data_IF_101063984099
#
_entry.id   IF_101063984099
#
_cell.length_a   1.000
_cell.length_b   1.000
_cell.length_c   1.000
_cell.angle_alpha   90.00
_cell.angle_beta   90.00
_cell.angle_gamma   90.00
#
_symmetry.space_group_name_H-M   'P 1'
#
loop_
_entity.id
_entity.type
_entity.pdbx_description
1 polymer ?
#
# COMPACT_ATOMS: atom_id res chain seq x y z
N UNK A 1 -31.90 -2.50 -3.62
CA UNK A 1 -31.01 -2.84 -4.51
C UNK A 1 -29.75 -3.07 -3.64
N UNK A 2 -28.74 -3.33 -2.86
CA UNK A 2 -27.76 -3.11 -2.67
C UNK A 2 -26.92 -4.45 -3.63
N UNK A 3 -26.10 -3.59 -4.38
CA UNK A 3 -25.12 -4.27 -5.25
C UNK A 3 -24.21 -4.91 -4.81
N UNK A 4 -24.10 -6.37 -4.51
CA UNK A 4 -23.28 -7.16 -4.09
C UNK A 4 -22.17 -6.91 -4.86
N UNK A 5 -21.26 -5.97 -4.68
CA UNK A 5 -19.73 -6.30 -5.39
C UNK A 5 -19.02 -7.36 -5.37
N UNK A 6 -19.12 -8.28 -6.09
CA UNK A 6 -18.81 -9.72 -5.99
C UNK A 6 -17.27 -9.04 -5.89
N UNK A 7 -16.31 -9.25 -5.04
CA UNK A 7 -14.92 -8.88 -5.13
C UNK A 7 -14.02 -10.16 -5.71
N UNK A 8 -13.14 -9.39 -6.30
CA UNK A 8 -12.00 -10.13 -7.23
C UNK A 8 -11.32 -10.31 -6.81
N UNK A 9 -10.51 -11.21 -7.60
CA UNK A 9 -9.62 -11.94 -7.04
C UNK A 9 -8.09 -10.77 -7.09
N UNK A 10 -8.11 -9.84 -7.98
CA UNK A 10 -7.36 -8.94 -7.77
C UNK A 10 -7.41 -7.88 -6.83
N UNK A 11 -8.58 -7.48 -5.83
CA UNK A 11 -9.58 -7.05 -4.97
C UNK A 11 -8.77 -7.83 -3.49
N UNK A 12 -8.93 -8.83 -3.49
CA UNK A 12 -8.37 -9.49 -2.72
C UNK A 12 -6.70 -9.46 -2.87
N UNK A 13 -6.14 -10.10 -3.72
CA UNK A 13 -4.24 -9.42 -4.09
C UNK A 13 -4.31 -8.25 -3.70
N UNK A 14 -4.98 -7.24 -4.07
CA UNK A 14 -4.15 -6.03 -3.71
C UNK A 14 -5.20 -5.72 -2.00
N UNK A 15 -5.70 -6.36 -1.33
CA UNK A 15 -5.96 -5.91 0.11
C UNK A 15 -5.16 -6.74 0.67
N UNK A 16 -4.35 -7.88 0.90
CA UNK A 16 -3.42 -9.12 0.80
C UNK A 16 -1.79 -8.34 0.70
N UNK A 17 -1.68 -7.81 -0.03
CA UNK A 17 -0.44 -7.04 -0.39
C UNK A 17 -0.19 -5.71 0.46
N UNK A 18 -1.63 -4.81 0.94
CA UNK A 18 -1.40 -3.78 2.11
C UNK A 18 -1.56 -4.58 3.15
N UNK A 19 -1.96 -5.40 3.70
CA UNK A 19 -2.76 -5.77 5.21
C UNK A 19 -0.31 -6.26 5.29
N UNK A 20 0.21 -7.11 4.07
CA UNK A 20 1.54 -7.46 4.59
C UNK A 20 2.58 -6.37 4.21
N UNK A 21 1.98 -5.35 3.52
CA UNK A 21 3.29 -4.11 3.84
C UNK A 21 3.12 -3.70 4.60
N UNK A 22 1.91 -3.67 5.39
CA UNK A 22 1.64 -3.02 6.90
C UNK A 22 1.77 -3.71 7.64
N UNK A 23 1.81 -4.46 7.84
CA UNK A 23 2.41 -5.87 9.00
C UNK A 23 3.76 -6.67 8.39
N UNK A 24 4.54 -5.93 7.41
CA UNK A 24 6.07 -6.21 7.63
C UNK A 24 6.56 -5.57 8.70
N UNK A 25 7.17 -5.94 9.80
CA UNK A 25 7.90 -5.02 10.68
C UNK A 25 8.22 -3.59 10.52
N UNK A 26 7.26 -2.60 10.93
CA UNK A 26 7.23 -1.37 11.15
C UNK A 26 7.87 -0.88 12.08
N UNK A 27 8.86 -1.87 12.68
CA UNK A 27 10.05 -1.19 13.19
C UNK A 27 10.93 -0.37 13.02
N UNK A 28 11.06 -0.12 12.12
CA UNK A 28 11.69 0.89 11.16
C UNK A 28 10.63 2.10 10.80
N UNK A 29 9.46 2.32 11.00
CA UNK A 29 8.95 3.68 10.62
C UNK A 29 8.58 4.66 11.99
N UNK A 30 9.10 4.20 13.13
CA UNK A 30 8.70 5.11 14.44
C UNK A 30 8.90 6.68 14.58
N UNK A 31 9.56 7.16 13.06
CA UNK A 31 10.05 8.42 13.26
C UNK A 31 8.89 9.47 12.00
N UNK A 32 8.91 10.06 12.29
CA UNK A 32 8.00 10.66 10.89
C UNK A 32 8.84 10.72 9.60
N UNK A 33 10.02 10.77 9.89
CA UNK A 33 11.23 11.26 8.35
C UNK A 33 11.47 10.10 8.05
N UNK A 34 11.00 8.32 9.03
CA UNK A 34 11.02 7.46 8.52
C UNK A 34 10.22 6.86 7.77
N UNK A 35 9.26 7.02 8.27
CA UNK A 35 7.24 7.01 7.06
C UNK A 35 7.22 7.84 5.87
N UNK A 36 8.22 9.29 5.92
CA UNK A 36 8.15 9.76 4.89
C UNK A 36 9.16 9.49 3.78
N UNK A 37 10.43 8.53 3.86
CA UNK A 37 11.19 7.97 3.47
C UNK A 37 10.61 6.79 2.85
N UNK A 38 9.69 6.21 3.41
CA UNK A 38 9.40 4.98 3.33
C UNK A 38 8.18 5.16 1.90
N UNK A 39 7.16 6.36 2.12
CA UNK A 39 5.85 6.86 1.20
C UNK A 39 6.89 6.69 -0.18
N UNK A 40 8.27 7.84 0.06
CA UNK A 40 8.72 8.56 -1.05
C UNK A 40 9.52 6.72 -1.51
N UNK A 41 9.69 5.85 -1.42
CA UNK A 41 10.21 4.53 -1.81
C UNK A 41 9.03 3.79 -2.64
N UNK A 42 7.93 4.29 -2.24
CA UNK A 42 6.68 3.36 -2.78
C UNK A 42 6.31 4.32 -3.85
N UNK A 43 6.52 4.90 -3.59
CA UNK A 43 6.17 5.74 -4.77
C UNK A 43 7.20 6.07 -5.99
N UNK A 44 8.06 5.62 -5.83
CA UNK A 44 9.59 5.34 -6.60
C UNK A 44 8.91 3.89 -7.40
N UNK A 45 8.59 3.08 -6.57
CA UNK A 45 8.57 1.49 -7.13
C UNK A 45 7.33 1.32 -7.92
N UNK A 46 5.91 2.35 -7.65
CA UNK A 46 5.14 2.45 -8.29
C UNK A 46 4.96 2.36 -9.63
N UNK A 47 5.96 3.27 -9.75
CA UNK A 47 6.20 3.65 -11.61
C UNK A 47 6.89 2.34 -12.20
N UNK A 48 7.47 1.77 -11.36
CA UNK A 48 8.28 0.80 -12.40
C UNK A 48 7.46 -0.73 -12.31
N UNK A 49 6.59 -0.93 -11.39
CA UNK A 49 6.43 -2.72 -11.18
C UNK A 49 4.50 -2.30 -11.75
N UNK A 50 3.92 -4.01 -11.91
CA UNK A 50 2.73 -4.45 -12.14
C UNK A 50 1.92 -3.18 -11.95
N UNK A 51 1.08 -2.84 -12.83
CA UNK A 51 0.01 -1.74 -12.36
C UNK A 51 -1.43 -2.34 -11.12
N UNK A 52 -1.25 -3.98 -10.64
CA UNK A 52 -2.19 -3.77 -9.99
C UNK A 52 -1.45 -4.00 -8.37
N UNK A 53 -0.06 -4.14 -8.44
CA UNK A 53 0.52 -3.79 -7.26
C UNK A 53 1.16 -2.27 -7.28
N UNK A 54 1.43 -1.24 -8.41
CA UNK A 54 1.49 -0.39 -8.15
C UNK A 54 0.23 0.75 -7.73
N UNK A 55 -1.10 -0.01 -7.58
CA UNK A 55 -2.14 1.02 -6.46
C UNK A 55 -1.54 0.73 -5.04
N UNK A 56 -1.80 -0.39 -4.69
CA UNK A 56 -1.18 -0.77 -3.71
C UNK A 56 -0.50 0.28 -2.86
N UNK A 57 0.90 -0.01 -3.77
CA UNK A 57 2.05 1.00 -3.29
C UNK A 57 1.38 2.46 -2.61
N UNK A 58 0.98 3.22 -4.25
CA UNK A 58 0.53 4.21 -3.64
C UNK A 58 -0.72 4.52 -2.36
N UNK A 59 -1.75 3.60 -2.07
CA UNK A 59 -2.33 3.83 -1.45
C UNK A 59 -1.72 3.23 0.32
N UNK A 60 -0.62 2.63 0.30
CA UNK A 60 0.47 2.52 1.29
C UNK A 60 1.54 3.93 1.64
N UNK A 61 1.64 4.42 0.45
CA UNK A 61 2.71 5.77 0.95
C UNK A 61 2.14 7.11 1.66
N UNK A 62 0.65 7.04 0.75
CA UNK A 62 -0.53 8.07 1.31
C UNK A 62 -0.73 7.91 2.95
N UNK A 63 -1.01 6.68 2.71
CA UNK A 63 -1.33 6.10 4.73
C UNK A 63 0.19 6.89 5.30
N UNK A 64 1.12 6.37 5.22
CA UNK A 64 2.36 6.58 5.24
C UNK A 64 2.63 8.38 5.85
N UNK A 65 2.09 9.16 4.94
CA UNK A 65 2.34 10.70 4.97
C UNK A 65 1.12 11.15 6.33
N UNK A 66 0.05 10.37 6.43
CA UNK A 66 -0.97 10.41 7.00
C UNK A 66 -1.11 10.30 8.65
N UNK A 67 -0.27 8.99 8.68
CA UNK A 67 -0.07 8.53 10.08
C UNK A 67 1.00 9.00 10.60
#
# INVERSE_FOLDING_TARGET
MTAHRTQTNEDALRAFLLDALLGAPLEHLHTRERRVNAAIRYEALAQVIHPAVSEVLRDAAERLRHC
#
